data_IF_670716166850
#
_entry.id   IF_670716166850
#
_cell.length_a   1.000
_cell.length_b   1.000
_cell.length_c   1.000
_cell.angle_alpha   90.00
_cell.angle_beta   90.00
_cell.angle_gamma   90.00
#
_symmetry.space_group_name_H-M   'P 1'
#
loop_
_entity.id
_entity.type
_entity.pdbx_description
1 polymer ?
#
# COMPACT_ATOMS: atom_id res chain seq x y z
N UNK A 1 -7.87 16.61 -21.05
CA UNK A 1 -7.98 15.63 -21.47
C UNK A 1 -7.29 14.86 -20.10
N UNK A 2 -8.19 13.78 -19.49
CA UNK A 2 -7.92 12.75 -18.20
C UNK A 2 -6.94 12.16 -18.45
N UNK A 3 -5.50 12.11 -17.44
CA UNK A 3 -4.64 10.68 -17.76
C UNK A 3 -4.78 9.46 -16.62
N UNK A 4 -4.98 8.56 -16.89
CA UNK A 4 -4.91 7.29 -15.91
C UNK A 4 -3.50 7.25 -15.32
N UNK A 5 -3.50 6.86 -14.21
CA UNK A 5 -2.13 6.57 -13.34
C UNK A 5 -2.23 5.16 -14.01
N UNK A 6 -2.10 4.26 -15.22
CA UNK A 6 -1.96 2.61 -14.76
C UNK A 6 -0.46 2.63 -15.78
N UNK A 7 0.32 1.23 -15.39
CA UNK A 7 1.41 0.68 -15.86
C UNK A 7 2.20 0.70 -14.94
N UNK A 8 3.47 0.87 -15.02
CA UNK A 8 4.36 0.94 -13.46
C UNK A 8 4.86 1.40 -12.44
N UNK A 9 3.77 0.93 -11.30
CA UNK A 9 3.94 1.73 -10.32
C UNK A 9 5.59 1.82 -9.42
N UNK A 10 5.88 2.96 -8.58
CA UNK A 10 6.84 2.70 -7.95
C UNK A 10 6.44 2.82 -6.28
N UNK A 11 6.86 1.91 -5.54
CA UNK A 11 6.06 1.37 -3.95
C UNK A 11 7.27 2.12 -3.49
N UNK A 12 7.39 2.99 -2.79
CA UNK A 12 8.07 3.44 -0.99
C UNK A 12 7.62 3.10 0.25
N UNK A 13 8.70 2.44 1.24
CA UNK A 13 7.67 2.29 2.37
C UNK A 13 8.83 2.72 3.19
N UNK A 14 8.61 3.14 4.29
CA UNK A 14 9.19 3.40 5.45
C UNK A 14 9.29 2.82 6.53
N UNK A 15 9.61 2.15 7.39
CA UNK A 15 9.69 1.79 9.07
C UNK A 15 9.10 2.40 9.90
N UNK A 16 8.04 2.92 10.43
CA UNK A 16 7.94 3.94 11.55
C UNK A 16 8.46 3.50 13.26
N UNK A 17 8.67 2.53 13.47
CA UNK A 17 9.23 2.04 14.49
C UNK A 17 10.56 1.53 14.55
N UNK A 18 11.54 1.58 15.29
CA UNK A 18 12.65 1.42 15.72
C UNK A 18 13.87 2.24 15.31
N UNK A 19 14.61 2.26 14.54
CA UNK A 19 15.96 2.54 13.84
C UNK A 19 15.82 3.59 12.78
N UNK A 20 15.70 4.81 13.09
CA UNK A 20 15.23 5.91 11.79
C UNK A 20 14.99 5.65 10.19
N UNK A 21 13.73 5.28 10.63
CA UNK A 21 12.84 4.90 9.39
C UNK A 21 13.40 6.22 8.50
N UNK A 22 14.20 5.46 7.42
CA UNK A 22 14.25 5.69 6.29
C UNK A 22 13.65 5.31 4.54
N UNK A 23 12.99 6.20 3.74
CA UNK A 23 12.23 5.61 2.93
C UNK A 23 13.32 4.52 1.85
N UNK A 24 12.21 3.57 1.71
CA UNK A 24 13.56 2.93 0.86
C UNK A 24 12.63 2.25 -0.68
N UNK A 25 12.90 2.39 -1.67
CA UNK A 25 12.03 1.67 -3.03
C UNK A 25 12.21 0.09 -2.70
N UNK A 26 10.44 -0.21 -3.24
CA UNK A 26 10.41 -1.91 -3.29
C UNK A 26 10.53 -2.39 -4.40
N UNK A 27 11.41 -3.05 -5.06
CA UNK A 27 11.63 -3.89 -6.11
C UNK A 27 10.67 -4.16 -7.07
N UNK A 28 10.45 -3.48 -8.07
CA UNK A 28 9.16 -3.92 -9.33
C UNK A 28 8.43 -5.07 -9.34
N UNK A 29 7.29 -4.79 -8.96
CA UNK A 29 6.50 -5.81 -8.71
C UNK A 29 6.19 -6.72 -9.98
N UNK A 30 5.66 -8.02 -9.93
CA UNK A 30 5.88 -8.81 -11.53
C UNK A 30 4.19 -7.38 -12.08
N UNK A 31 4.16 -7.95 -13.17
CA UNK A 31 2.97 -7.43 -14.07
C UNK A 31 1.48 -7.80 -13.45
N UNK A 32 1.03 -6.84 -13.31
CA UNK A 32 -0.47 -7.41 -12.78
C UNK A 32 -1.02 -7.95 -11.69
N UNK A 33 -0.10 -7.79 -10.52
CA UNK A 33 -0.12 -8.17 -9.13
C UNK A 33 -0.49 -6.76 -8.28
N UNK A 34 -0.25 -5.73 -8.91
CA UNK A 34 0.43 -4.83 -7.79
C UNK A 34 -1.48 -4.18 -7.42
N UNK A 35 -2.30 -4.35 -6.25
CA UNK A 35 -3.85 -3.81 -6.17
C UNK A 35 -3.74 -3.55 -5.42
N UNK A 36 -5.07 -2.02 -4.93
CA UNK A 36 -5.18 -2.17 -3.79
C UNK A 36 -6.86 -2.52 -3.70
N UNK A 37 -6.88 -3.46 -2.55
CA UNK A 37 -8.44 -3.85 -1.97
C UNK A 37 -9.00 -2.81 -1.11
N UNK A 38 -10.12 -2.12 -1.47
CA UNK A 38 -10.84 -1.71 -0.59
C UNK A 38 -11.94 -2.15 0.15
N UNK A 39 -12.82 -2.67 1.54
CA UNK A 39 -13.64 -3.61 2.03
C UNK A 39 -14.73 -2.51 2.51
N UNK A 40 -16.03 -2.23 1.72
CA UNK A 40 -16.42 -1.13 2.23
C UNK A 40 -16.96 -1.44 4.00
N UNK A 41 -16.77 -0.72 4.89
CA UNK A 41 -17.41 -0.37 6.07
C UNK A 41 -19.04 -0.87 5.87
N UNK A 42 -19.22 -1.61 7.17
CA UNK A 42 -20.49 -1.58 7.76
C UNK A 42 -21.55 -0.76 7.45
N UNK A 43 -23.00 -1.52 7.03
CA UNK A 43 -23.86 -0.17 6.81
C UNK A 43 -24.65 -0.46 7.93
N UNK A 44 -25.23 0.53 8.77
CA UNK A 44 -26.25 0.42 9.73
C UNK A 44 -27.55 1.17 9.41
N UNK A 45 -28.44 0.51 9.71
CA UNK A 45 -29.91 1.58 9.22
C UNK A 45 -30.72 1.02 10.27
N UNK A 46 -31.04 2.34 10.05
CA UNK A 46 -32.92 2.65 11.37
C UNK A 46 -33.68 2.80 10.28
N UNK A 47 -34.47 1.69 10.53
CA UNK A 47 -35.70 1.86 9.40
C UNK A 47 -36.86 1.90 10.14
N UNK A 48 -38.05 2.94 9.34
CA UNK A 48 -39.33 2.90 10.11
C UNK A 48 -40.42 1.65 9.50
N UNK A 49 -41.04 1.34 10.30
CA UNK A 49 -42.04 0.64 10.06
C UNK A 49 -42.88 1.18 8.39
N UNK A 50 -42.94 -0.38 7.79
CA UNK A 50 -43.29 -0.15 5.96
C UNK A 50 -41.84 0.08 4.98
N UNK A 51 -40.80 -0.36 5.94
CA UNK A 51 -39.66 -0.35 5.52
C UNK A 51 -38.76 0.66 5.28
N UNK A 52 -39.07 1.87 4.78
CA UNK A 52 -38.19 3.29 4.82
C UNK A 52 -37.22 3.62 5.76
N UNK A 53 -36.03 3.55 5.09
CA UNK A 53 -35.00 4.33 6.25
C UNK A 53 -34.96 5.74 7.16
N UNK A 54 -35.08 5.82 8.31
CA UNK A 54 -35.07 6.85 8.96
C UNK A 54 -33.87 7.49 8.84
N UNK A 55 -32.97 6.68 8.84
CA UNK A 55 -30.83 7.01 8.62
C UNK A 55 -30.75 5.76 8.44
N UNK A 56 -29.56 6.56 7.99
CA UNK A 56 -28.23 5.09 7.55
C UNK A 56 -26.86 5.66 8.03
N UNK A 57 -25.97 5.01 8.49
CA UNK A 57 -24.50 4.52 9.12
C UNK A 57 -23.34 4.15 8.32
N UNK A 58 -23.06 4.35 8.23
CA UNK A 58 -21.51 3.33 7.68
C UNK A 58 -20.67 4.06 8.11
N UNK A 59 -19.66 2.41 8.67
CA UNK A 59 -18.65 2.35 9.33
C UNK A 59 -17.74 2.79 8.64
N UNK A 60 -16.21 3.19 8.66
CA UNK A 60 -15.10 3.30 8.32
C UNK A 60 -14.78 2.15 7.23
N UNK A 61 -13.95 1.99 5.75
CA UNK A 61 -13.70 1.48 5.07
C UNK A 61 -12.42 0.88 5.53
N UNK A 62 -11.72 -0.26 5.37
CA UNK A 62 -10.82 -0.96 5.23
C UNK A 62 -9.82 -0.88 3.94
N UNK A 63 -8.48 -1.20 3.91
CA UNK A 63 -7.49 -1.12 2.73
C UNK A 63 -6.60 -1.84 2.84
N UNK A 64 -5.81 -2.77 2.08
CA UNK A 64 -4.80 -4.19 1.28
C UNK A 64 -4.69 -3.54 0.42
N UNK A 65 -2.87 -3.04 0.39
CA UNK A 65 -2.37 -3.17 -0.91
C UNK A 65 -1.52 -3.81 -1.02
N UNK A 66 -1.62 -4.99 -2.19
CA UNK A 66 -1.19 -6.12 -2.63
C UNK A 66 0.17 -6.15 -3.24
N UNK A 67 1.06 -6.61 -3.38
CA UNK A 67 1.99 -7.05 -4.90
C UNK A 67 2.63 -8.01 -4.57
N UNK A 68 3.30 -8.53 -5.96
CA UNK A 68 4.05 -9.95 -5.76
C UNK A 68 5.39 -9.53 -6.23
N UNK A 69 6.59 -9.96 -5.24
CA UNK A 69 8.16 -9.83 -5.46
C UNK A 69 8.50 -11.12 -6.08
N UNK A 70 9.29 -11.33 -7.26
CA UNK A 70 9.83 -12.71 -7.83
C UNK A 70 11.06 -12.87 -6.79
N UNK A 71 11.47 -13.97 -6.60
CA UNK A 71 12.61 -14.56 -5.96
C UNK A 71 13.68 -14.69 -7.11
N UNK A 72 15.05 -13.41 -7.39
CA UNK A 72 15.64 -13.84 -8.07
C UNK A 72 17.28 -13.86 -7.43
N UNK A 73 18.47 -14.07 -8.07
CA UNK A 73 19.34 -13.96 -7.62
C UNK A 73 20.00 -12.49 -7.61
N UNK A 74 20.30 -12.01 -6.27
CA UNK A 74 20.86 -11.20 -6.51
C UNK A 74 19.92 -9.97 -5.93
N UNK A 75 18.80 -10.19 -6.16
CA UNK A 75 17.72 -9.26 -5.69
C UNK A 75 17.24 -10.04 -4.03
N UNK A 76 17.29 -8.81 -3.42
CA UNK A 76 16.78 -8.35 -2.08
C UNK A 76 15.30 -8.35 -1.88
N UNK A 77 14.99 -8.83 -1.18
CA UNK A 77 13.71 -8.79 -0.47
C UNK A 77 13.06 -7.15 0.36
N UNK A 78 12.53 -6.83 0.01
CA UNK A 78 12.15 -5.62 0.60
C UNK A 78 11.64 -5.76 2.27
N UNK A 79 11.39 -6.91 2.61
CA UNK A 79 11.02 -6.82 4.05
C UNK A 79 11.78 -8.53 4.68
N UNK A 80 12.00 -8.17 5.81
CA UNK A 80 12.65 -9.43 6.71
C UNK A 80 11.21 -9.85 6.86
N UNK A 81 11.02 -11.93 6.44
CA UNK A 81 9.66 -11.86 7.33
C UNK A 81 10.05 -13.24 8.10
N UNK A 82 8.69 -13.89 9.20
CA UNK A 82 9.26 -14.78 10.05
C UNK A 82 8.02 -15.66 9.78
N UNK A 83 7.84 -16.42 8.90
CA UNK A 83 7.06 -17.41 7.87
C UNK A 83 5.82 -16.51 8.22
N UNK A 84 5.66 -15.43 7.22
CA UNK A 84 4.89 -15.00 6.90
C UNK A 84 4.43 -13.60 7.79
N UNK A 85 4.76 -13.31 8.52
CA UNK A 85 5.08 -12.19 9.71
C UNK A 85 6.23 -11.04 9.68
N UNK A 86 5.91 -10.04 9.41
CA UNK A 86 6.97 -8.81 8.75
C UNK A 86 6.65 -7.96 10.66
N UNK A 87 7.81 -8.22 11.12
CA UNK A 87 7.71 -6.93 12.13
C UNK A 87 7.58 -5.23 11.89
N UNK A 88 6.96 -5.18 12.96
CA UNK A 88 6.79 -3.27 12.97
C UNK A 88 6.03 -3.05 11.76
N UNK A 89 5.59 -1.57 12.05
CA UNK A 89 4.39 -0.82 11.33
C UNK A 89 5.28 0.22 9.88
N UNK A 90 4.50 0.23 9.17
CA UNK A 90 5.23 0.52 7.86
C UNK A 90 4.40 1.98 7.60
N UNK A 91 4.98 3.31 6.69
CA UNK A 91 4.34 4.21 5.76
C UNK A 91 4.37 3.60 4.46
N UNK A 92 3.91 3.42 3.59
CA UNK A 92 3.96 3.41 2.21
C UNK A 92 3.39 4.86 1.36
N UNK A 93 4.01 5.06 0.00
CA UNK A 93 3.30 5.32 -0.85
C UNK A 93 3.76 5.09 -1.91
N UNK A 94 2.51 5.06 -3.12
CA UNK A 94 2.78 4.42 -4.57
C UNK A 94 2.43 5.12 -5.40
N UNK A 95 3.36 5.97 -6.17
CA UNK A 95 3.49 6.62 -7.48
C UNK A 95 2.98 6.11 -8.64
N UNK A 96 2.10 6.58 -9.52
CA UNK A 96 2.06 5.57 -10.73
C UNK A 96 3.09 5.97 -11.69
N UNK A 97 2.99 5.30 -12.86
CA UNK A 97 4.13 5.51 -13.89
C UNK A 97 4.65 7.01 -14.41
N UNK A 98 3.79 7.41 -14.73
CA UNK A 98 3.36 8.98 -14.81
C UNK A 98 3.35 9.66 -13.29
N UNK A 99 4.71 10.14 -12.92
CA UNK A 99 4.73 10.73 -11.97
C UNK A 99 3.68 11.89 -11.68
N UNK A 100 3.39 12.45 -12.36
CA UNK A 100 2.12 13.25 -12.37
C UNK A 100 0.69 13.30 -12.01
N UNK A 101 0.62 12.09 -11.97
CA UNK A 101 -0.88 11.31 -11.74
C UNK A 101 -0.60 10.83 -10.21
N UNK A 102 -2.03 11.38 -9.56
CA UNK A 102 -2.08 11.04 -8.42
C UNK A 102 -2.07 9.61 -7.80
N UNK A 103 -0.76 9.50 -6.93
CA UNK A 103 -1.04 8.27 -6.36
C UNK A 103 -1.97 8.31 -4.62
N UNK A 104 -1.37 7.68 -4.06
CA UNK A 104 -1.98 7.54 -2.54
C UNK A 104 -0.65 7.03 -1.55
N UNK A 105 -0.82 7.34 -0.18
CA UNK A 105 -0.38 7.23 0.78
C UNK A 105 -0.66 6.79 1.81
N UNK A 106 -0.39 5.79 2.46
CA UNK A 106 -0.94 4.87 3.28
C UNK A 106 0.02 5.69 4.62
N UNK A 107 -0.29 6.00 5.82
CA UNK A 107 0.44 6.51 6.60
C UNK A 107 0.86 5.18 7.69
N UNK A 108 0.32 4.68 7.84
CA UNK A 108 0.47 3.39 8.95
C UNK A 108 -0.05 2.04 8.70
N UNK A 109 0.65 1.02 8.29
CA UNK A 109 0.19 0.14 7.80
C UNK A 109 1.19 -1.20 8.44
N UNK A 110 0.37 -2.56 8.49
CA UNK A 110 1.06 -3.85 8.94
C UNK A 110 1.49 -4.50 7.74
N UNK A 111 2.62 -5.19 7.68
CA UNK A 111 2.46 -5.90 6.36
C UNK A 111 2.60 -7.63 6.54
N UNK A 112 1.91 -8.29 5.53
CA UNK A 112 2.32 -9.61 5.74
C UNK A 112 3.03 -10.26 4.67
N UNK A 113 3.65 -11.41 4.52
CA UNK A 113 3.95 -11.75 3.19
C UNK A 113 3.32 -13.73 3.17
N UNK A 114 3.33 -13.87 2.08
CA UNK A 114 2.87 -15.37 1.67
C UNK A 114 3.65 -15.68 0.40
N UNK A 115 5.02 -16.99 1.01
CA UNK A 115 5.57 -17.51 -0.10
C UNK A 115 4.65 -18.45 -1.14
N UNK A 116 5.28 -18.67 -2.55
CA UNK A 116 5.12 -19.10 -3.42
C UNK A 116 5.99 -19.88 -4.07
N UNK A 117 6.23 -20.79 -4.90
CA UNK A 117 6.72 -21.58 -5.83
C UNK A 117 6.31 -22.65 -7.12
N UNK A 118 6.21 -21.96 -8.26
CA UNK A 118 5.69 -22.75 -9.28
C UNK A 118 6.88 -22.94 -10.46
N UNK A 119 6.71 -23.88 -11.09
CA UNK A 119 7.85 -23.94 -11.62
C UNK A 119 8.06 -23.34 -12.88
N UNK A 120 6.39 -22.26 -13.62
CA UNK A 120 5.94 -21.63 -14.60
C UNK A 120 7.04 -20.33 -14.18
N UNK A 121 6.65 -19.47 -12.72
CA UNK A 121 7.16 -18.71 -12.34
C UNK A 121 8.08 -18.54 -11.37
N UNK A 122 8.68 -19.34 -11.22
CA UNK A 122 10.06 -19.39 -10.00
C UNK A 122 9.47 -19.47 -8.73
N UNK A 123 10.29 -18.37 -7.87
CA UNK A 123 9.77 -18.16 -6.15
C UNK A 123 9.19 -16.80 -6.03
N UNK A 124 8.43 -16.91 -5.38
CA UNK A 124 7.58 -15.62 -5.62
C UNK A 124 7.03 -15.36 -4.09
N UNK A 125 6.76 -14.27 -3.71
CA UNK A 125 6.43 -13.73 -2.43
C UNK A 125 4.93 -12.36 -2.58
N UNK A 126 4.28 -12.58 -1.93
CA UNK A 126 3.27 -11.77 -2.26
C UNK A 126 3.12 -11.25 -0.96
N UNK A 127 3.18 -9.70 -0.95
CA UNK A 127 3.18 -8.74 0.26
C UNK A 127 1.68 -8.78 0.39
N UNK A 128 1.06 -8.01 1.42
CA UNK A 128 0.19 -7.31 1.68
C UNK A 128 0.57 -6.59 2.97
N UNK A 129 -0.06 -5.00 2.53
CA UNK A 129 -0.16 -4.02 3.72
C UNK A 129 -1.58 -3.59 4.21
N UNK A 130 -2.01 -3.58 5.21
CA UNK A 130 -2.91 -3.92 5.74
C UNK A 130 -2.95 -2.27 6.66
N UNK A 131 -4.08 -1.36 6.14
CA UNK A 131 -4.20 -0.03 6.38
C UNK A 131 -4.52 -0.09 8.23
N UNK A 132 -3.66 0.93 8.58
CA UNK A 132 -4.40 0.98 10.00
C UNK A 132 -4.92 2.43 10.55
N UNK A 133 -5.38 3.10 10.92
CA UNK A 133 -6.03 4.14 11.54
C UNK A 133 -4.86 5.24 12.22
N UNK A 134 -4.21 6.12 11.13
CA UNK A 134 -3.28 7.46 11.66
C UNK A 134 -3.70 7.38 12.98
N UNK A 135 -2.86 8.41 13.55
CA UNK A 135 -3.37 9.44 14.96
C UNK A 135 -4.08 10.69 14.18
N UNK A 136 -3.42 11.36 13.05
CA UNK A 136 -3.98 11.91 11.93
C UNK A 136 -4.36 12.16 10.58
N UNK A 137 -5.91 12.29 10.30
CA UNK A 137 -5.94 12.47 8.72
C UNK A 137 -6.59 10.59 8.32
N UNK A 138 -6.78 10.01 7.42
CA UNK A 138 -7.56 9.63 6.97
C UNK A 138 -6.70 8.48 6.80
N UNK A 139 -6.82 6.91 6.51
CA UNK A 139 -5.77 5.81 6.51
C UNK A 139 -5.59 5.95 4.96
N UNK A 140 -6.00 6.26 4.01
CA UNK A 140 -5.42 6.64 2.33
C UNK A 140 -5.88 7.79 1.96
N UNK A 141 -4.58 8.51 1.31
CA UNK A 141 -4.50 10.18 1.23
C UNK A 141 -4.15 9.90 -0.52
N UNK A 142 -5.09 10.30 -1.08
CA UNK A 142 -4.95 10.65 -2.35
C UNK A 142 -4.12 11.97 -2.53
N UNK A 143 -3.29 11.71 -4.01
CA UNK A 143 -2.42 13.49 -4.44
C UNK A 143 -1.41 12.43 -5.16
N UNK A 144 -0.57 13.93 -5.57
CA UNK A 144 0.98 13.37 -6.39
C UNK A 144 1.65 13.26 -5.65
N UNK A 145 3.19 12.33 -5.74
CA UNK A 145 3.55 11.57 -4.86
C UNK A 145 5.05 12.63 -5.26
N UNK A 146 5.55 13.17 -4.37
CA UNK A 146 6.82 14.03 -4.36
C UNK A 146 8.04 13.25 -3.64
N UNK A 147 8.67 12.59 -4.74
CA UNK A 147 10.37 12.11 -4.04
C UNK A 147 11.09 12.51 -4.25
N UNK A 148 11.77 12.85 -3.18
CA UNK A 148 13.31 13.65 -2.93
C UNK A 148 14.12 12.53 -3.30
N UNK A 149 15.51 12.33 -3.82
CA UNK A 149 16.17 11.84 -4.25
C UNK A 149 17.61 11.91 -3.82
N UNK A 150 18.57 11.55 -3.52
CA UNK A 150 20.15 11.81 -3.65
C UNK A 150 21.37 10.79 -4.02
N UNK A 151 21.13 10.11 -5.69
CA UNK A 151 22.24 9.09 -5.60
C UNK A 151 21.05 7.92 -5.66
N UNK A 152 21.68 7.27 -4.82
CA UNK A 152 20.63 5.54 -4.78
C UNK A 152 20.04 5.85 -3.46
N UNK A 153 19.82 7.14 -2.89
CA UNK A 153 19.37 6.94 -1.48
C UNK A 153 18.03 8.26 -1.57
N UNK A 154 16.70 7.60 -1.03
CA UNK A 154 15.61 8.65 -1.05
C UNK A 154 15.41 9.24 0.57
N UNK A 155 15.34 10.69 0.25
CA UNK A 155 15.61 11.36 1.77
C UNK A 155 13.73 11.89 1.96
N UNK A 156 13.54 11.95 1.06
CA UNK A 156 11.99 12.12 1.64
C UNK A 156 10.82 11.83 0.81
N UNK A 157 9.43 11.27 1.02
CA UNK A 157 8.53 10.49 -0.08
C UNK A 157 7.69 11.79 0.62
N UNK A 158 6.59 12.24 -0.17
CA UNK A 158 5.52 13.15 0.23
C UNK A 158 4.56 13.39 -0.68
N UNK A 159 3.22 14.18 -0.31
CA UNK A 159 1.99 13.97 -0.50
C UNK A 159 2.50 15.71 -1.14
N UNK A 160 2.06 16.09 -2.44
CA UNK A 160 2.34 17.96 -2.79
C UNK A 160 0.54 17.90 -2.58
N UNK A 161 1.12 19.11 -1.71
CA UNK A 161 -0.32 20.23 -1.02
C UNK A 161 -0.71 20.65 -2.21
#
# INVERSE_FOLDING_TARGET
MAVIGWGKPRIFVKRLDGDGGTWKEVPIPMEDSTTLETTKGDKTEAKLEGGSNEDVKYGANTYALSYTIRVAKGKEQPFEQNDGYVEGEYALALQPEDPKVPGFMIDKSVVSAEDGFSTTDGGTIVYTHDALKPAVGNQIKWGVINVTESGDSISNVELEE
#
